data_IF_806076778904
#
_entry.id   IF_806076778904
#
_cell.length_a   1.000
_cell.length_b   1.000
_cell.length_c   1.000
_cell.angle_alpha   90.00
_cell.angle_beta   90.00
_cell.angle_gamma   90.00
#
_symmetry.space_group_name_H-M   'P 1'
#
loop_
_entity.id
_entity.type
_entity.pdbx_description
1 polymer ?
#
# COMPACT_ATOMS: atom_id res chain seq x y z
N UNK A 1 -22.55 12.07 -59.55
CA UNK A 1 -23.36 12.80 -58.51
C UNK A 1 -24.01 11.48 -57.24
N UNK A 2 -22.89 11.35 -56.43
CA UNK A 2 -23.14 11.36 -55.30
C UNK A 2 -24.65 11.76 -54.22
N UNK A 3 -25.03 10.80 -53.12
CA UNK A 3 -24.64 11.03 -51.74
C UNK A 3 -25.03 9.42 -51.68
N UNK A 4 -24.44 8.82 -50.77
CA UNK A 4 -24.43 7.44 -49.52
C UNK A 4 -23.75 8.22 -48.33
N UNK A 5 -25.32 8.34 -47.90
CA UNK A 5 -24.92 8.77 -46.48
C UNK A 5 -24.72 7.47 -45.57
N UNK A 6 -23.45 8.06 -44.61
CA UNK A 6 -22.26 7.04 -43.96
C UNK A 6 -23.43 6.45 -42.54
N UNK A 7 -23.50 5.58 -42.26
CA UNK A 7 -23.80 5.19 -41.16
C UNK A 7 -23.10 5.39 -39.43
N UNK A 8 -23.68 5.71 -38.56
CA UNK A 8 -23.10 6.40 -37.19
C UNK A 8 -23.59 5.23 -36.52
N UNK A 9 -22.49 4.18 -36.02
CA UNK A 9 -22.83 3.14 -35.05
C UNK A 9 -22.71 3.51 -33.43
N UNK A 10 -23.59 2.73 -32.73
CA UNK A 10 -23.36 3.23 -31.39
C UNK A 10 -22.66 3.04 -30.51
N UNK A 11 -21.90 4.12 -29.54
CA UNK A 11 -20.97 4.35 -28.62
C UNK A 11 -20.86 3.41 -27.48
N UNK A 12 -20.12 2.41 -27.73
CA UNK A 12 -19.67 1.35 -26.34
C UNK A 12 -19.47 2.26 -25.64
N UNK A 13 -20.47 2.00 -24.20
CA UNK A 13 -20.07 2.04 -22.95
C UNK A 13 -18.69 1.82 -22.52
N UNK A 14 -17.64 1.78 -21.98
CA UNK A 14 -16.45 1.50 -21.10
C UNK A 14 -16.73 2.02 -20.09
N UNK A 15 -17.24 1.13 -19.28
CA UNK A 15 -17.03 0.84 -17.72
C UNK A 15 -15.23 0.61 -17.62
N UNK A 16 -15.67 0.93 -16.51
CA UNK A 16 -14.12 0.17 -16.08
C UNK A 16 -12.89 0.77 -16.04
N UNK A 17 -12.19 1.88 -14.96
CA UNK A 17 -11.42 2.45 -14.77
C UNK A 17 -10.82 2.30 -13.20
N UNK A 18 -10.77 0.96 -12.89
CA UNK A 18 -9.93 0.52 -12.11
C UNK A 18 -8.83 0.26 -12.06
N UNK A 19 -8.17 1.61 -11.67
CA UNK A 19 -6.96 2.40 -11.33
C UNK A 19 -6.30 2.44 -10.11
N UNK A 20 -6.55 0.55 -9.43
CA UNK A 20 -5.55 0.51 -8.11
C UNK A 20 -4.18 0.53 -8.52
N UNK A 21 -3.45 1.80 -8.33
CA UNK A 21 -2.24 2.29 -8.60
C UNK A 21 -1.58 2.37 -6.77
N UNK A 22 -1.81 1.58 -6.39
CA UNK A 22 -1.30 0.71 -5.03
C UNK A 22 0.37 0.27 -5.65
N UNK A 23 1.17 1.30 -6.38
CA UNK A 23 2.67 0.99 -6.50
C UNK A 23 2.69 0.97 -5.24
N UNK A 24 3.31 -0.25 -4.82
CA UNK A 24 4.18 -0.66 -3.68
C UNK A 24 5.90 0.56 -3.85
N UNK A 25 5.57 1.51 -3.17
CA UNK A 25 6.70 1.64 -2.74
C UNK A 25 7.40 1.20 -2.06
N UNK A 26 8.36 0.34 -2.74
CA UNK A 26 9.64 -0.24 -1.75
C UNK A 26 10.48 0.72 -1.33
N UNK A 27 10.23 0.95 -0.13
CA UNK A 27 11.19 2.25 0.37
C UNK A 27 12.78 2.13 0.21
N UNK A 28 12.87 3.24 -0.78
CA UNK A 28 14.57 3.08 -1.11
C UNK A 28 15.29 3.85 0.26
N UNK A 29 15.74 2.90 0.69
CA UNK A 29 16.81 3.43 1.98
C UNK A 29 18.02 3.39 1.41
N UNK A 30 18.59 4.92 1.91
CA UNK A 30 19.48 5.76 1.58
C UNK A 30 20.92 4.39 2.64
N UNK A 31 22.15 4.22 2.01
CA UNK A 31 22.96 3.87 2.55
C UNK A 31 23.74 5.11 3.52
N UNK A 32 23.57 6.30 2.99
CA UNK A 32 24.16 7.60 3.46
C UNK A 32 23.72 8.07 5.19
N UNK A 33 22.91 7.03 5.61
CA UNK A 33 21.66 6.90 6.75
C UNK A 33 23.00 6.12 8.02
N UNK A 34 23.19 6.97 9.43
CA UNK A 34 23.82 5.37 10.42
C UNK A 34 22.82 4.49 10.23
N UNK A 35 23.19 3.29 10.70
CA UNK A 35 22.26 2.05 10.44
C UNK A 35 21.55 1.98 11.41
N UNK A 36 21.39 2.92 12.42
CA UNK A 36 19.93 2.44 13.05
C UNK A 36 19.01 2.86 12.60
N UNK A 37 19.44 4.18 11.80
CA UNK A 37 18.18 4.69 10.73
C UNK A 37 17.92 3.65 9.59
N UNK A 38 18.62 3.47 8.77
CA UNK A 38 18.09 1.90 7.53
C UNK A 38 17.50 1.28 8.31
N UNK A 39 17.89 0.52 9.97
CA UNK A 39 16.91 -0.06 10.14
C UNK A 39 15.92 0.22 10.25
N UNK A 40 15.67 1.72 11.24
CA UNK A 40 14.26 1.44 11.22
C UNK A 40 13.36 2.09 10.37
N UNK A 41 13.83 2.74 9.28
CA UNK A 41 13.27 2.72 7.85
C UNK A 41 12.42 1.47 7.30
N UNK A 42 13.72 0.45 7.32
CA UNK A 42 13.45 -0.70 7.09
C UNK A 42 12.52 -1.31 7.45
N UNK A 43 12.38 -1.36 8.50
CA UNK A 43 11.05 -1.64 9.70
C UNK A 43 9.78 -1.37 9.59
N UNK A 44 10.05 0.04 9.32
CA UNK A 44 8.60 0.77 8.96
C UNK A 44 7.92 0.36 7.51
N UNK A 45 8.74 0.29 6.57
CA UNK A 45 8.59 -0.31 5.16
C UNK A 45 8.07 -1.89 5.07
N UNK A 46 8.71 -2.49 6.22
CA UNK A 46 8.12 -3.49 6.34
C UNK A 46 6.95 -4.29 6.85
N UNK A 47 6.90 -3.24 7.89
CA UNK A 47 5.13 -4.04 8.85
C UNK A 47 4.58 -2.69 7.75
N UNK A 48 4.61 -1.47 7.28
CA UNK A 48 3.80 -1.24 6.84
C UNK A 48 3.30 -1.68 5.36
N UNK A 49 3.67 -2.58 4.65
CA UNK A 49 3.38 -3.23 3.75
C UNK A 49 2.39 -4.72 4.35
N UNK A 50 2.91 -4.82 5.52
CA UNK A 50 2.21 -5.94 5.99
C UNK A 50 0.79 -5.85 6.49
N UNK A 51 0.48 -4.57 7.47
CA UNK A 51 -0.37 -4.02 7.36
C UNK A 51 -1.66 -3.60 6.34
N UNK A 52 -0.93 -3.10 5.01
CA UNK A 52 -1.58 -2.51 4.58
C UNK A 52 -1.94 -4.46 3.41
N UNK A 53 -1.46 -5.22 3.80
CA UNK A 53 -1.80 -6.64 3.24
C UNK A 53 -2.85 -7.25 3.95
N UNK A 54 -3.01 -6.66 4.95
CA UNK A 54 -3.84 -7.63 5.99
C UNK A 54 -4.77 -6.87 6.69
N UNK A 55 -5.00 -5.99 5.85
CA UNK A 55 -6.02 -4.39 6.44
C UNK A 55 -6.05 -4.34 7.99
N UNK A 56 -4.71 -3.89 8.27
CA UNK A 56 -4.73 -3.24 9.31
C UNK A 56 -4.91 -4.40 10.59
N UNK A 57 -5.00 -5.73 10.44
CA UNK A 57 -4.96 -7.06 11.32
C UNK A 57 -3.56 -6.90 11.58
N UNK A 58 -3.25 -6.58 13.17
CA UNK A 58 -2.09 -6.91 13.64
C UNK A 58 -1.65 -8.09 14.45
N UNK A 59 -3.13 -9.00 14.47
CA UNK A 59 -2.86 -10.51 14.96
C UNK A 59 -2.08 -11.37 13.37
N UNK A 60 -3.04 -10.94 12.60
CA UNK A 60 -2.20 -11.63 11.46
C UNK A 60 -0.22 -11.03 10.88
N UNK A 61 -0.68 -9.68 10.97
CA UNK A 61 0.72 -9.43 10.93
C UNK A 61 2.01 -9.84 11.72
N UNK A 62 1.41 -10.47 13.11
CA UNK A 62 2.12 -10.97 13.97
C UNK A 62 2.56 -12.72 13.80
N UNK A 63 1.39 -12.79 13.21
CA UNK A 63 1.55 -14.29 12.66
C UNK A 63 2.36 -14.07 11.77
N UNK A 64 2.28 -13.55 10.66
CA UNK A 64 3.11 -13.89 9.53
C UNK A 64 4.53 -12.94 9.38
N UNK A 65 4.79 -12.12 10.64
CA UNK A 65 6.26 -11.95 10.15
C UNK A 65 6.81 -12.43 11.72
N UNK A 66 6.05 -13.67 12.16
CA UNK A 66 7.07 -14.18 13.75
C UNK A 66 7.17 -13.44 14.97
N UNK A 67 6.24 -12.32 15.05
CA UNK A 67 6.53 -11.40 16.12
C UNK A 67 5.17 -11.33 16.93
N UNK A 68 5.91 -11.31 18.22
CA UNK A 68 4.62 -11.55 19.51
C UNK A 68 4.07 -9.76 19.39
N UNK A 69 2.76 -9.74 19.03
CA UNK A 69 2.09 -8.61 19.58
C UNK A 69 2.15 -7.95 20.16
N UNK A 70 2.73 -8.06 21.47
CA UNK A 70 3.03 -7.15 22.59
C UNK A 70 4.23 -6.26 21.88
N UNK A 71 5.71 -6.98 21.43
CA UNK A 71 6.95 -6.14 20.36
C UNK A 71 6.09 -5.56 20.06
N UNK A 72 5.66 -5.88 18.79
CA UNK A 72 5.53 -5.27 17.52
C UNK A 72 4.43 -3.82 17.63
N UNK A 73 3.93 -4.54 18.82
CA UNK A 73 2.85 -2.37 19.22
C UNK A 73 3.75 -1.73 19.94
N UNK A 74 5.09 -1.91 20.79
CA UNK A 74 5.88 -1.55 20.65
C UNK A 74 7.02 -1.11 19.68
N UNK A 75 7.09 -1.75 19.05
CA UNK A 75 7.85 -1.55 17.83
C UNK A 75 6.92 -0.82 16.99
N UNK A 76 6.15 -1.07 15.99
CA UNK A 76 5.50 0.10 15.10
C UNK A 76 5.19 1.88 16.00
N UNK A 77 4.65 1.68 17.45
CA UNK A 77 5.15 3.18 18.27
C UNK A 77 6.20 3.86 18.14
N UNK A 78 7.56 2.68 18.22
CA UNK A 78 8.56 3.49 18.04
C UNK A 78 9.12 3.71 16.80
N UNK A 79 8.61 3.14 15.45
CA UNK A 79 8.55 3.48 14.36
C UNK A 79 8.03 4.23 13.65
N UNK A 80 6.65 4.95 14.59
CA UNK A 80 6.23 5.39 14.10
C UNK A 80 4.58 5.23 12.83
N UNK A 81 5.00 4.22 12.84
CA UNK A 81 4.02 3.30 12.65
C UNK A 81 2.34 3.26 12.80
N UNK A 82 1.19 4.14 12.01
CA UNK A 82 -0.27 3.85 12.40
C UNK A 82 -0.96 2.76 11.81
N UNK A 83 -1.60 2.27 12.63
CA UNK A 83 -2.21 0.84 12.47
C UNK A 83 -3.25 1.14 10.96
N UNK A 84 -3.59 2.41 10.73
CA UNK A 84 -4.60 2.53 9.85
C UNK A 84 -5.24 3.56 10.74
N UNK A 85 -4.77 4.97 10.40
CA UNK A 85 -5.66 6.19 10.35
C UNK A 85 -6.10 5.82 9.30
N UNK A 86 -7.51 5.77 9.64
CA UNK A 86 -8.98 5.76 8.68
C UNK A 86 -8.81 6.61 7.80
N UNK A 87 -8.50 6.13 6.95
CA UNK A 87 -8.92 6.51 5.18
C UNK A 87 -10.15 6.79 4.64
N UNK A 88 -11.23 7.19 6.39
CA UNK A 88 -12.94 7.17 5.93
C UNK A 88 -13.43 8.23 7.24
N UNK A 89 -12.98 9.22 6.89
CA UNK A 89 -14.02 10.33 6.85
C UNK A 89 -13.63 11.29 5.91
#
# INVERSE_FOLDING_TARGET
SAVASAAALPMLSADGHGSGVLAAQTASISFDIPLRDARDAFERAYFEYHLARENGSMTRVAEKTGLERTHLYRKLKQLGVDLGKNKGE
#
